data_IF_193375633015
#
_entry.id   IF_193375633015
#
_cell.length_a   1.000
_cell.length_b   1.000
_cell.length_c   1.000
_cell.angle_alpha   90.00
_cell.angle_beta   90.00
_cell.angle_gamma   90.00
#
_symmetry.space_group_name_H-M   'P 1'
#
loop_
_entity.id
_entity.type
_entity.pdbx_description
1 polymer ?
#
# COMPACT_ATOMS: atom_id res chain seq x y z
N UNK A 1 -8.65 -6.15 -21.83
CA UNK A 1 -8.46 -6.65 -23.03
C UNK A 1 -7.75 -5.45 -23.71
N UNK A 2 -7.98 -4.83 -23.70
CA UNK A 2 -6.64 -3.65 -24.49
C UNK A 2 -5.31 -3.13 -23.70
N UNK A 3 -5.66 -3.69 -22.43
CA UNK A 3 -4.26 -3.88 -21.94
C UNK A 3 -3.31 -4.79 -22.06
N UNK A 4 -3.55 -5.79 -22.36
CA UNK A 4 -2.98 -7.04 -22.93
C UNK A 4 -2.66 -7.27 -24.72
N UNK A 5 -3.58 -6.32 -25.04
CA UNK A 5 -3.52 -6.15 -26.49
C UNK A 5 -1.85 -4.70 -26.91
N UNK A 6 -2.08 -4.09 -25.88
CA UNK A 6 -1.06 -3.03 -26.12
C UNK A 6 -1.33 -1.36 -26.15
N UNK A 7 -2.83 -1.75 -26.33
CA UNK A 7 -3.90 -0.24 -26.55
C UNK A 7 -4.18 0.36 -25.52
N UNK A 8 -4.01 -0.52 -24.60
CA UNK A 8 -4.08 0.94 -23.20
C UNK A 8 -2.87 0.57 -22.28
N UNK A 9 -2.24 1.19 -21.32
CA UNK A 9 -1.37 1.39 -20.70
C UNK A 9 -1.55 0.89 -19.18
N UNK A 10 -2.58 0.85 -19.11
CA UNK A 10 -2.86 0.89 -17.53
C UNK A 10 -4.76 0.87 -17.32
N UNK A 11 -5.10 0.01 -16.31
CA UNK A 11 -6.61 -0.10 -16.06
C UNK A 11 -6.55 0.35 -14.31
N UNK A 12 -7.83 1.49 -14.54
CA UNK A 12 -7.65 1.81 -12.91
C UNK A 12 -9.85 1.38 -12.82
N UNK A 13 -10.28 1.55 -11.28
CA UNK A 13 -11.29 1.18 -11.09
C UNK A 13 -11.73 1.61 -9.62
N UNK A 14 -12.95 2.26 -9.23
CA UNK A 14 -13.46 2.16 -8.53
C UNK A 14 -14.42 1.01 -7.72
N UNK A 15 -14.67 -0.04 -8.70
CA UNK A 15 -15.37 -1.46 -8.56
C UNK A 15 -15.07 -2.28 -7.35
N UNK A 16 -15.62 -3.15 -7.43
CA UNK A 16 -15.08 -4.89 -6.13
C UNK A 16 -14.01 -4.77 -6.46
N UNK A 17 -12.95 -5.04 -5.13
CA UNK A 17 -11.93 -5.51 -5.08
C UNK A 17 -11.25 -7.17 -5.73
N UNK A 18 -12.62 -7.63 -5.43
CA UNK A 18 -12.30 -8.99 -6.00
C UNK A 18 -12.61 -9.17 -7.61
N UNK A 19 -13.71 -8.38 -8.07
CA UNK A 19 -13.84 -8.90 -9.70
C UNK A 19 -12.36 -7.62 -10.54
N UNK A 20 -12.32 -6.71 -9.69
CA UNK A 20 -10.65 -6.09 -10.26
C UNK A 20 -9.60 -7.14 -9.76
N UNK A 21 -9.51 -7.65 -8.83
CA UNK A 21 -8.40 -8.82 -8.67
C UNK A 21 -8.39 -10.03 -9.54
N UNK A 22 -9.41 -10.39 -9.57
CA UNK A 22 -9.91 -11.88 -10.63
C UNK A 22 -9.95 -11.17 -12.48
N UNK A 23 -10.23 -10.13 -12.48
CA UNK A 23 -10.08 -9.56 -13.88
C UNK A 23 -8.41 -9.51 -14.07
N UNK A 24 -7.88 -8.76 -13.44
CA UNK A 24 -6.42 -8.40 -13.23
C UNK A 24 -5.53 -10.03 -13.44
N UNK A 25 -5.84 -11.24 -13.03
CA UNK A 25 -5.45 -12.26 -13.05
C UNK A 25 -5.76 -13.04 -14.09
N UNK A 26 -7.06 -13.10 -14.84
CA UNK A 26 -7.26 -13.77 -15.55
C UNK A 26 -6.92 -13.05 -16.97
N UNK A 27 -6.99 -11.75 -17.23
CA UNK A 27 -7.52 -10.73 -17.91
C UNK A 27 -6.18 -10.63 -18.84
N UNK A 28 -5.39 -10.02 -17.68
CA UNK A 28 -4.00 -9.46 -17.54
C UNK A 28 -2.67 -10.22 -17.53
N UNK A 29 -3.01 -11.35 -16.83
CA UNK A 29 -2.15 -12.24 -16.32
C UNK A 29 -0.82 -11.70 -15.53
N UNK A 30 -0.62 -12.81 -14.76
CA UNK A 30 0.69 -12.14 -13.84
C UNK A 30 2.30 -12.80 -14.50
N UNK A 31 2.96 -11.52 -14.11
CA UNK A 31 4.50 -12.07 -14.35
C UNK A 31 4.89 -13.19 -14.46
N UNK A 32 5.86 -14.11 -15.07
CA UNK A 32 6.12 -14.97 -14.68
C UNK A 32 7.39 -15.35 -13.65
N UNK A 33 6.71 -15.79 -12.82
CA UNK A 33 7.45 -15.98 -11.36
C UNK A 33 6.89 -15.65 -10.23
N UNK A 34 5.56 -14.80 -10.14
CA UNK A 34 4.81 -14.00 -9.27
C UNK A 34 3.94 -14.89 -8.93
N UNK A 35 3.85 -15.72 -7.88
CA UNK A 35 3.00 -16.56 -8.13
C UNK A 35 1.78 -15.42 -7.37
N UNK A 36 1.29 -14.43 -6.57
CA UNK A 36 0.62 -14.15 -6.15
C UNK A 36 0.69 -12.40 -6.23
N UNK A 37 -0.28 -12.10 -7.08
CA UNK A 37 -0.31 -10.31 -7.22
C UNK A 37 -0.98 -9.56 -5.86
N UNK A 38 -0.21 -8.87 -5.11
CA UNK A 38 -0.73 -7.77 -4.32
C UNK A 38 -1.57 -7.13 -4.42
N UNK A 39 -2.40 -6.85 -3.35
CA UNK A 39 -2.98 -5.13 -3.22
C UNK A 39 -2.32 -4.25 -2.37
N UNK A 40 -1.50 -2.93 -3.22
CA UNK A 40 -0.54 -2.47 -2.21
C UNK A 40 -0.83 -0.94 -1.86
N UNK A 41 -1.66 -0.45 -1.62
CA UNK A 41 -2.19 0.99 -0.97
C UNK A 41 -0.67 1.59 -0.11
N UNK A 42 -1.17 2.68 -0.45
CA UNK A 42 -0.28 3.68 0.64
C UNK A 42 -0.90 4.07 1.63
N UNK A 43 -0.36 3.90 2.94
CA UNK A 43 -0.83 4.75 3.96
C UNK A 43 -0.08 6.19 4.48
N UNK A 44 -0.30 7.09 4.71
CA UNK A 44 0.27 8.40 4.90
C UNK A 44 0.15 8.02 6.82
N UNK A 45 1.52 9.07 6.91
CA UNK A 45 2.14 8.80 8.01
C UNK A 45 2.63 9.91 8.80
N UNK A 46 3.36 9.95 9.87
CA UNK A 46 3.80 11.20 10.32
C UNK A 46 5.02 11.78 9.62
N UNK A 47 5.80 10.45 8.67
CA UNK A 47 7.21 10.86 7.71
C UNK A 47 6.83 11.05 6.93
N UNK A 48 5.57 10.95 6.00
CA UNK A 48 4.97 10.73 4.55
C UNK A 48 3.93 9.43 4.52
N UNK A 49 4.17 8.76 3.94
CA UNK A 49 3.60 6.99 3.53
C UNK A 49 4.45 6.36 4.03
N UNK A 50 3.66 4.93 4.01
CA UNK A 50 4.08 3.78 3.96
C UNK A 50 3.15 2.87 3.03
N UNK A 51 3.80 2.26 2.07
CA UNK A 51 3.19 1.03 1.67
C UNK A 51 3.00 -0.50 2.30
N UNK A 52 1.63 -0.78 2.55
CA UNK A 52 1.05 -2.07 3.15
C UNK A 52 0.67 -2.58 2.40
N UNK A 53 1.26 -4.29 1.91
CA UNK A 53 1.75 -5.16 0.91
C UNK A 53 1.05 -6.39 1.57
N UNK A 54 0.36 -7.11 1.39
CA UNK A 54 -1.41 -7.16 0.60
C UNK A 54 -1.90 -6.84 1.46
N UNK A 55 -3.26 -5.98 1.19
CA UNK A 55 -4.40 -5.31 1.95
C UNK A 55 -5.83 -6.22 0.91
N UNK A 56 -5.68 -6.79 1.07
CA UNK A 56 -7.16 -7.88 0.11
C UNK A 56 -7.16 -8.48 -1.07
N UNK A 57 -5.79 -9.15 -1.29
CA UNK A 57 -5.87 -9.92 -2.86
C UNK A 57 -5.83 -11.42 -1.91
N UNK A 58 -4.75 -11.76 -1.33
CA UNK A 58 -4.47 -13.02 -0.66
C UNK A 58 -4.77 -13.35 0.91
N UNK A 59 -6.05 -13.49 1.29
CA UNK A 59 -6.10 -14.06 2.72
C UNK A 59 -5.27 -15.25 3.13
N UNK A 60 -4.94 -16.41 2.42
CA UNK A 60 -4.03 -17.51 2.86
C UNK A 60 -2.79 -17.52 1.93
N UNK A 61 -1.91 -16.38 2.10
CA UNK A 61 -0.64 -16.19 2.25
C UNK A 61 0.13 -17.71 2.67
N UNK A 62 1.20 -17.44 1.76
CA UNK A 62 2.51 -18.50 1.78
C UNK A 62 3.41 -17.23 2.32
N UNK A 63 4.75 -17.95 2.86
CA UNK A 63 5.56 -17.35 3.25
C UNK A 63 6.83 -16.78 2.27
N UNK A 64 6.71 -17.27 0.76
CA UNK A 64 7.03 -17.35 -0.38
C UNK A 64 6.36 -15.90 -0.61
N UNK A 65 5.18 -15.97 -0.56
CA UNK A 65 4.48 -14.51 -1.15
C UNK A 65 4.60 -13.34 -0.39
N UNK A 66 4.65 -13.26 0.77
CA UNK A 66 5.62 -12.69 1.72
C UNK A 66 6.92 -11.89 1.06
N UNK A 67 7.87 -12.81 0.79
CA UNK A 67 8.84 -12.30 0.29
C UNK A 67 8.95 -11.66 -0.96
N UNK A 68 8.30 -12.19 -1.79
CA UNK A 68 7.74 -11.36 -3.52
C UNK A 68 6.81 -10.13 -3.19
N UNK A 69 5.98 -9.88 -1.84
CA UNK A 69 5.67 -9.33 -1.79
C UNK A 69 6.63 -7.76 -0.88
N UNK A 70 7.71 -8.35 -0.24
CA UNK A 70 8.46 -7.41 0.19
C UNK A 70 9.71 -6.71 -0.91
N UNK A 71 9.95 -7.25 -1.83
CA UNK A 71 10.77 -7.16 -3.07
C UNK A 71 9.78 -6.12 -4.40
N UNK A 72 8.62 -6.61 -4.12
CA UNK A 72 7.44 -5.61 -5.18
C UNK A 72 7.41 -4.30 -4.54
N UNK A 73 7.04 -4.34 -3.30
CA UNK A 73 7.16 -3.08 -2.07
C UNK A 73 7.86 -2.71 -2.53
N UNK A 74 9.55 -3.08 -2.30
CA UNK A 74 10.88 -2.23 -2.09
C UNK A 74 10.42 -1.44 -3.51
N UNK A 75 10.60 -2.15 -5.06
CA UNK A 75 10.51 -1.97 -6.40
C UNK A 75 9.94 -0.48 -6.51
N UNK A 76 8.95 -1.04 -6.07
CA UNK A 76 7.60 -0.11 -5.59
C UNK A 76 8.21 1.77 -5.50
N UNK A 77 7.95 1.42 -3.70
CA UNK A 77 8.87 2.34 -3.47
C UNK A 77 9.83 3.27 -3.88
N UNK A 78 10.70 2.33 -3.98
CA UNK A 78 12.06 3.08 -4.58
C UNK A 78 11.71 3.80 -5.97
N UNK A 79 11.29 3.15 -7.29
CA UNK A 79 10.68 3.99 -7.89
C UNK A 79 9.98 4.30 -8.69
N UNK A 80 8.54 4.54 -8.03
CA UNK A 80 7.30 5.49 -8.23
C UNK A 80 7.65 6.18 -6.84
N UNK A 81 7.75 6.08 -5.94
CA UNK A 81 7.53 7.00 -4.86
C UNK A 81 8.96 7.54 -4.23
N UNK A 82 10.26 7.64 -4.98
CA UNK A 82 11.51 8.14 -5.09
C UNK A 82 12.09 7.89 -3.30
N UNK A 83 11.60 6.56 -2.81
CA UNK A 83 12.27 6.52 -1.18
C UNK A 83 13.56 5.64 -1.43
N UNK A 84 14.57 5.93 -1.16
CA UNK A 84 16.36 5.25 -1.57
C UNK A 84 16.26 4.35 -0.56
N UNK A 85 16.54 2.89 -0.65
CA UNK A 85 16.51 2.23 0.31
C UNK A 85 15.81 1.71 1.02
N UNK A 86 13.91 1.57 0.72
CA UNK A 86 13.50 1.49 1.31
C UNK A 86 13.22 0.80 2.87
N UNK A 87 13.00 0.89 3.76
CA UNK A 87 13.00 0.16 4.64
C UNK A 87 11.95 -1.00 5.11
N UNK A 88 11.69 -2.16 4.76
CA UNK A 88 10.85 -3.37 4.76
C UNK A 88 10.68 -4.02 6.23
N UNK A 89 9.51 -3.82 7.22
CA UNK A 89 9.42 -4.55 8.03
C UNK A 89 8.25 -5.39 8.20
N UNK A 90 8.26 -6.93 8.77
CA UNK A 90 7.02 -7.05 8.54
C UNK A 90 6.01 -7.14 9.76
N UNK A 91 4.56 -7.01 9.57
CA UNK A 91 3.47 -7.06 10.41
C UNK A 91 3.68 -7.98 11.45
N UNK A 92 3.85 -7.82 12.88
CA UNK A 92 4.07 -8.83 13.76
C UNK A 92 3.59 -8.05 15.56
N UNK A 93 2.81 -9.30 16.43
CA UNK A 93 2.44 -8.58 17.52
C UNK A 93 3.43 -8.32 18.69
N UNK A 94 4.59 -8.13 18.12
CA UNK A 94 5.94 -7.62 19.02
C UNK A 94 6.68 -7.12 18.49
N UNK A 95 7.70 -7.10 18.52
CA UNK A 95 9.68 -6.64 18.22
C UNK A 95 10.39 -7.57 18.05
N UNK A 96 10.12 -9.09 18.80
CA UNK A 96 10.66 -10.21 18.75
C UNK A 96 10.90 -11.11 17.58
N UNK A 97 12.09 -11.45 17.28
CA UNK A 97 11.59 -12.33 16.10
C UNK A 97 10.73 -13.53 16.09
N UNK A 98 10.93 -14.33 17.40
CA UNK A 98 10.00 -15.38 17.75
C UNK A 98 8.57 -15.27 18.01
N UNK A 99 7.96 -13.96 17.98
CA UNK A 99 6.45 -13.53 17.78
C UNK A 99 5.94 -13.89 17.13
N UNK A 100 4.40 -13.80 16.52
CA UNK A 100 3.53 -13.86 15.98
C UNK A 100 3.10 -15.56 15.37
N UNK A 101 1.96 -15.48 14.58
CA UNK A 101 2.09 -16.81 14.32
C UNK A 101 2.82 -17.34 13.34
N UNK A 102 2.02 -18.60 12.51
CA UNK A 102 3.50 -19.43 12.02
C UNK A 102 3.60 -18.99 10.55
N UNK A 103 2.85 -18.32 10.21
CA UNK A 103 3.43 -17.56 8.24
C UNK A 103 4.41 -16.60 8.81
N UNK A 104 4.33 -15.31 10.11
CA UNK A 104 5.48 -14.83 10.67
C UNK A 104 6.63 -15.44 10.86
N UNK A 105 6.57 -16.27 11.52
CA UNK A 105 7.79 -17.07 12.17
C UNK A 105 8.53 -17.36 10.82
N UNK A 106 8.01 -17.99 9.91
CA UNK A 106 8.42 -18.87 9.07
C UNK A 106 9.10 -17.48 8.11
N UNK A 107 8.58 -17.03 7.71
CA UNK A 107 8.65 -15.85 7.03
C UNK A 107 9.87 -14.62 7.13
N UNK A 108 9.32 -14.29 8.41
CA UNK A 108 10.66 -13.81 8.88
C UNK A 108 12.31 -13.99 8.95
N UNK A 109 12.88 -15.45 8.88
CA UNK A 109 14.20 -15.52 8.92
C UNK A 109 14.49 -15.40 7.32
N UNK A 110 13.47 -15.79 6.58
CA UNK A 110 13.20 -15.66 5.05
C UNK A 110 13.96 -14.13 4.12
N UNK A 111 12.88 -13.24 5.25
CA UNK A 111 13.09 -11.63 4.29
C UNK A 111 14.44 -11.26 5.26
N UNK A 112 14.88 -11.93 6.59
CA UNK A 112 16.27 -11.32 7.07
C UNK A 112 17.46 -11.87 5.66
N UNK A 113 17.49 -12.95 5.22
CA UNK A 113 17.96 -13.84 4.16
C UNK A 113 18.29 -12.71 3.01
N UNK A 114 17.25 -12.48 2.64
CA UNK A 114 16.59 -11.83 1.24
C UNK A 114 17.67 -10.59 1.10
N UNK A 115 18.30 -10.28 -0.24
CA UNK A 115 19.70 -9.69 -0.47
C UNK A 115 19.32 -8.33 -0.94
N UNK A 116 18.07 -8.83 -1.53
CA UNK A 116 16.97 -7.52 -2.35
C UNK A 116 16.30 -6.44 -1.74
N UNK A 117 16.23 -6.55 -0.09
CA UNK A 117 15.56 -5.78 0.29
C UNK A 117 16.12 -5.05 1.48
N UNK A 118 16.01 -4.21 1.75
CA UNK A 118 16.75 -3.16 3.51
C UNK A 118 15.28 -4.06 4.46
N UNK A 119 15.75 -5.07 5.14
CA UNK A 119 14.72 -5.59 6.14
C UNK A 119 15.27 -5.02 7.89
N UNK A 120 14.13 -4.38 7.76
CA UNK A 120 14.39 -3.75 9.53
C UNK A 120 13.83 -4.48 10.89
N UNK A 121 13.07 -5.94 10.28
CA UNK A 121 12.73 -6.59 11.43
C UNK A 121 10.87 -6.46 11.16
N UNK A 122 10.75 -6.74 12.45
CA UNK A 122 8.89 -6.59 13.16
C UNK A 122 8.70 -5.32 13.16
N UNK A 123 7.47 -4.98 12.79
CA UNK A 123 6.90 -4.04 12.98
C UNK A 123 5.23 -3.89 13.87
N UNK A 124 4.85 -3.69 14.73
CA UNK A 124 3.51 -3.56 15.68
C UNK A 124 2.70 -2.19 14.90
N UNK A 125 1.44 -2.99 14.88
CA UNK A 125 0.46 -2.13 13.96
C UNK A 125 0.12 -0.42 14.76
N UNK A 126 0.49 -0.54 15.88
CA UNK A 126 0.89 0.76 16.68
C UNK A 126 1.64 1.88 16.42
N UNK A 127 2.79 1.48 15.37
CA UNK A 127 4.12 2.11 15.16
C UNK A 127 3.79 2.47 13.51
N UNK A 128 3.16 2.07 12.70
CA UNK A 128 2.65 2.60 11.56
C UNK A 128 2.37 3.72 11.14
N UNK A 129 1.16 4.12 12.52
CA UNK A 129 1.52 5.89 11.98
C UNK A 129 2.18 6.82 11.72
N UNK A 130 3.60 5.86 12.67
CA UNK A 130 4.92 6.89 12.91
C UNK A 130 5.51 6.79 11.62
N UNK A 131 5.59 5.69 10.74
CA UNK A 131 6.20 5.95 9.46
C UNK A 131 7.91 5.14 9.45
N UNK A 132 7.66 4.10 10.64
CA UNK A 132 9.08 3.83 10.84
C UNK A 132 9.57 2.50 9.70
N UNK A 133 8.50 2.53 8.95
CA UNK A 133 9.04 1.15 8.08
C UNK A 133 8.47 2.03 6.83
N UNK A 134 8.88 1.69 5.57
CA UNK A 134 8.27 2.40 4.24
C UNK A 134 7.74 1.24 3.53
N UNK A 135 7.69 0.12 4.04
CA UNK A 135 6.98 -1.14 3.13
C UNK A 135 6.74 -1.92 4.29
N UNK A 136 5.19 -2.25 4.26
CA UNK A 136 4.76 -3.03 5.77
C UNK A 136 4.59 -4.21 5.04
N UNK A 137 4.94 -5.31 5.01
CA UNK A 137 4.75 -6.66 4.71
C UNK A 137 3.58 -7.64 5.67
N UNK A 138 2.36 -8.02 4.78
CA UNK A 138 1.37 -8.86 5.87
C UNK A 138 0.46 -9.47 5.08
N UNK A 139 0.30 -10.08 5.04
CA UNK A 139 -0.85 -11.60 4.46
C UNK A 139 -2.45 -10.15 4.84
N UNK A 140 -3.11 -10.49 3.74
CA UNK A 140 -4.70 -10.05 2.95
C UNK A 140 -4.99 -9.54 4.17
N UNK A 141 -5.80 -10.42 5.07
CA UNK A 141 -6.94 -10.46 6.01
C UNK A 141 -6.02 -9.39 7.06
N UNK A 142 -4.79 -9.59 7.79
CA UNK A 142 -3.72 -8.22 8.53
C UNK A 142 -3.89 -6.64 8.17
N UNK A 143 -3.66 -6.97 6.71
CA UNK A 143 -3.45 -6.06 5.83
C UNK A 143 -4.66 -4.92 5.82
N UNK A 144 -5.49 -6.01 5.06
CA UNK A 144 -7.22 -5.26 4.60
C UNK A 144 -7.93 -4.72 6.93
N UNK A 145 -7.54 -5.34 7.77
CA UNK A 145 -7.50 -4.81 9.24
C UNK A 145 -7.05 -3.39 9.70
N UNK A 146 -5.93 -3.48 9.38
CA UNK A 146 -5.24 -2.47 9.45
C UNK A 146 -5.39 -0.97 8.40
N UNK A 147 -5.92 -1.36 7.13
CA UNK A 147 -5.94 -0.02 6.16
C UNK A 147 -7.66 -0.09 6.68
N UNK A 148 -8.59 -0.63 6.94
CA UNK A 148 -9.83 -0.41 7.40
C UNK A 148 -10.35 0.58 8.84
N UNK A 149 -9.19 -0.36 9.82
CA UNK A 149 -9.15 0.34 10.95
C UNK A 149 -8.40 1.80 10.91
N UNK A 150 -7.68 2.05 10.30
CA UNK A 150 -7.22 2.93 9.70
C UNK A 150 -7.33 4.40 9.61
N UNK A 151 -8.63 4.21 8.19
CA UNK A 151 -9.54 4.65 7.59
C UNK A 151 -10.66 5.17 8.27
N UNK A 152 -10.84 4.18 9.65
CA UNK A 152 -12.18 4.96 10.24
C UNK A 152 -11.89 5.22 11.50
N UNK A 153 -10.35 4.90 12.05
CA UNK A 153 -10.36 5.81 13.38
C UNK A 153 -9.53 7.07 12.91
N UNK A 154 -8.84 7.23 11.76
CA UNK A 154 -8.85 8.60 11.03
C UNK A 154 -10.21 9.71 10.93
N UNK A 155 -11.18 8.93 10.24
CA UNK A 155 -12.60 9.79 9.99
C UNK A 155 -12.93 9.85 11.43
N UNK A 156 -13.53 8.85 12.39
CA UNK A 156 -13.93 9.43 13.43
C UNK A 156 -12.96 10.17 14.28
N UNK A 157 -12.14 10.09 14.51
CA UNK A 157 -11.43 11.40 15.15
C UNK A 157 -11.58 12.85 14.74
N UNK A 158 -11.67 13.16 13.18
CA UNK A 158 -12.03 14.55 12.55
C UNK A 158 -13.37 14.96 12.79
N UNK A 159 -14.30 14.09 12.91
CA UNK A 159 -15.82 14.54 13.33
C UNK A 159 -16.02 14.32 14.58
N UNK A 160 -15.41 13.98 15.77
CA UNK A 160 -15.16 13.97 17.13
C UNK A 160 -14.62 15.43 17.66
N UNK A 161 -13.66 15.70 16.28
CA UNK A 161 -12.81 17.30 16.66
C UNK A 161 -14.26 18.22 16.36
N UNK A 162 -14.41 18.12 15.36
CA UNK A 162 -15.61 18.91 14.11
C UNK A 162 -16.84 19.42 15.30
N UNK A 163 -17.30 18.20 15.93
CA UNK A 163 -18.26 17.88 16.84
C UNK A 163 -18.11 18.87 18.18
N UNK A 164 -16.90 18.57 18.50
CA UNK A 164 -16.67 19.42 19.36
C UNK A 164 -16.38 21.19 19.29
N UNK A 165 -15.81 21.43 18.30
CA UNK A 165 -15.60 22.89 18.10
C UNK A 165 -16.47 23.44 17.72
N UNK A 166 -17.90 22.59 17.08
CA UNK A 166 -19.22 22.91 16.55
C UNK A 166 -19.86 23.27 18.46
N UNK A 167 -19.64 23.10 19.18
CA UNK A 167 -20.65 23.28 20.17
C UNK A 167 -20.99 24.51 20.77
N UNK A 168 -20.20 25.26 20.76
CA UNK A 168 -20.44 26.43 21.83
C UNK A 168 -19.57 27.78 20.53
N UNK A 169 -19.90 28.91 20.72
CA UNK A 169 -19.60 30.44 20.06
C UNK A 169 -18.50 30.36 20.04
N UNK A 170 -17.82 30.18 21.38
CA UNK A 170 -16.56 30.60 21.44
C UNK A 170 -15.61 29.70 20.79
N UNK A 171 -15.80 28.48 20.79
CA UNK A 171 -15.50 27.02 20.23
C UNK A 171 -15.01 27.29 18.36
N UNK A 172 -16.84 27.89 17.73
CA UNK A 172 -16.46 28.01 16.57
C UNK A 172 -15.51 29.26 16.21
N UNK A 173 -15.47 30.86 16.64
CA UNK A 173 -14.86 31.15 16.35
C UNK A 173 -13.07 30.96 16.67
N UNK A 174 -12.48 29.77 17.43
CA UNK A 174 -11.42 29.56 17.49
C UNK A 174 -11.40 28.38 16.55
N UNK A 175 -12.37 27.52 15.91
CA UNK A 175 -12.42 26.84 14.93
C UNK A 175 -12.19 27.46 13.50
N UNK A 176 -12.33 28.76 13.54
CA UNK A 176 -12.05 29.37 12.17
C UNK A 176 -10.65 30.18 12.13
N UNK A 177 -10.40 30.81 13.29
CA UNK A 177 -8.93 30.43 13.56
C UNK A 177 -7.76 29.39 13.10
N UNK A 178 -8.31 28.39 13.68
CA UNK A 178 -7.38 27.05 13.78
C UNK A 178 -7.50 26.25 12.56
N UNK A 179 -8.63 26.34 11.48
CA UNK A 179 -9.06 25.75 10.26
C UNK A 179 -7.77 25.56 9.48
N UNK A 180 -6.85 27.07 9.00
CA UNK A 180 -6.22 27.15 7.92
C UNK A 180 -4.91 26.28 8.44
N UNK A 181 -4.08 26.03 9.66
CA UNK A 181 -3.19 25.21 10.52
C UNK A 181 -3.41 23.66 10.17
N UNK A 182 -4.90 23.25 10.42
CA UNK A 182 -5.40 22.23 10.58
C UNK A 182 -5.86 21.50 9.61
N UNK A 183 -6.17 22.15 8.60
CA UNK A 183 -6.39 21.46 6.64
C UNK A 183 -4.77 21.03 6.13
N UNK A 184 -3.52 21.84 7.06
CA UNK A 184 -2.45 21.97 6.61
C UNK A 184 -1.70 20.41 7.36
N UNK A 185 -2.51 20.10 8.18
CA UNK A 185 -1.70 18.81 9.36
C UNK A 185 -2.38 17.88 8.27
N UNK A 186 -4.12 18.33 8.19
CA UNK A 186 -4.37 16.80 8.02
C UNK A 186 -4.67 16.72 6.38
N UNK A 187 -3.23 17.30 5.24
CA UNK A 187 -3.32 16.97 4.33
C UNK A 187 -2.06 16.05 4.27
N UNK A 188 -1.57 15.63 5.22
CA UNK A 188 -0.41 14.92 4.99
C UNK A 188 -1.25 13.22 5.25
N UNK A 189 -2.33 13.72 5.87
CA UNK A 189 -2.78 12.43 6.33
C UNK A 189 -4.13 12.37 5.09
N UNK A 190 -4.15 12.37 4.12
CA UNK A 190 -5.08 12.59 2.75
C UNK A 190 -4.52 11.00 1.89
N UNK A 191 -5.00 10.21 1.74
CA UNK A 191 -4.42 9.21 0.75
C UNK A 191 -4.87 9.04 -0.41
N UNK A 192 -5.57 10.48 -0.73
CA UNK A 192 -6.15 10.55 -1.86
C UNK A 192 -4.87 11.61 -3.04
N UNK A 193 -4.20 12.16 -2.20
CA UNK A 193 -3.43 12.30 -2.44
C UNK A 193 -2.26 11.80 -3.41
N UNK A 194 -1.97 10.12 -3.37
CA UNK A 194 -0.82 9.16 -3.80
C UNK A 194 -1.43 8.46 -5.00
N UNK A 195 -3.14 8.75 -5.29
CA UNK A 195 -3.84 8.14 -6.14
C UNK A 195 -4.48 6.41 -6.02
N UNK A 196 -4.43 5.58 -6.58
CA UNK A 196 -5.31 4.46 -6.44
C UNK A 196 -3.69 3.48 -6.24
N UNK A 197 -4.33 2.12 -5.34
CA UNK A 197 -3.61 0.82 -4.89
C UNK A 197 -3.15 -0.01 -5.79
N UNK A 198 -2.00 0.41 -6.12
CA UNK A 198 -1.97 -0.89 -7.65
C UNK A 198 -2.21 -2.74 -6.83
N UNK A 199 -2.28 -3.07 -8.05
CA UNK A 199 -1.78 -4.63 -8.59
C UNK A 199 -0.90 -4.43 -8.43
N UNK A 200 0.66 -5.06 -8.03
CA UNK A 200 1.59 -5.22 -8.00
C UNK A 200 1.91 -7.36 -8.69
N UNK A 201 2.75 -7.20 -9.44
CA UNK A 201 3.01 -8.93 -10.23
C UNK A 201 2.30 -9.07 -11.50
N UNK A 202 1.27 -8.47 -12.13
CA UNK A 202 0.70 -8.67 -13.49
C UNK A 202 1.51 -7.82 -14.32
N UNK A 203 1.53 -8.39 -15.46
CA UNK A 203 1.72 -8.13 -17.07
C UNK A 203 1.25 -6.72 -17.45
N UNK A 204 0.55 -6.39 -16.77
CA UNK A 204 -0.09 -4.82 -17.03
C UNK A 204 -0.48 -3.82 -15.73
N UNK A 205 -0.38 -2.68 -15.70
CA UNK A 205 -0.59 -1.90 -14.75
C UNK A 205 -2.56 -1.81 -14.54
N UNK A 206 -2.38 -2.83 -13.26
CA UNK A 206 -4.06 -2.76 -12.80
C UNK A 206 -4.17 -2.15 -11.47
N UNK A 207 -4.86 -0.71 -11.00
CA UNK A 207 -5.36 0.09 -9.87
C UNK A 207 -6.32 -0.06 -9.60
N UNK A 208 -6.56 0.17 -7.77
CA UNK A 208 -8.00 0.16 -7.57
C UNK A 208 -7.97 1.67 -6.55
N UNK A 209 -9.00 2.28 -7.04
CA UNK A 209 -9.53 3.45 -6.24
C UNK A 209 -10.62 2.72 -5.58
N UNK A 210 -11.16 4.07 -4.61
CA UNK A 210 -12.43 3.90 -3.64
C UNK A 210 -13.72 4.14 -5.07
N UNK A 211 -15.06 3.74 -4.80
CA UNK A 211 -15.81 3.93 -5.52
C UNK A 211 -16.56 5.12 -5.48
N UNK A 212 -16.16 6.29 -4.32
CA UNK A 212 -16.39 7.51 -3.97
C UNK A 212 -15.39 7.91 -3.79
N UNK A 213 -14.04 8.19 -5.01
CA UNK A 213 -12.60 8.72 -5.72
C UNK A 213 -13.17 10.09 -6.17
N UNK A 214 -12.85 10.81 -5.67
CA UNK A 214 -13.18 12.56 -6.32
C UNK A 214 -12.20 12.69 -7.33
N UNK A 215 -11.75 14.07 -8.33
CA UNK A 215 -11.61 14.02 -9.20
C UNK A 215 -9.89 14.20 -8.86
N UNK A 216 -9.67 14.72 -7.83
CA UNK A 216 -7.93 14.87 -7.37
C UNK A 216 -7.63 13.70 -7.41
N UNK A 217 -8.22 12.09 -6.35
CA UNK A 217 -7.87 11.10 -6.59
C UNK A 217 -7.51 10.39 -7.72
N UNK A 218 -8.48 10.39 -8.74
CA UNK A 218 -8.53 9.74 -10.21
C UNK A 218 -7.46 10.61 -11.00
N UNK A 219 -7.19 11.66 -10.72
CA UNK A 219 -5.88 12.63 -11.26
C UNK A 219 -4.64 11.60 -10.94
N UNK A 220 -4.65 12.00 -9.56
CA UNK A 220 -3.41 11.42 -9.01
C UNK A 220 -3.43 9.76 -9.12
N UNK A 221 -4.39 9.16 -9.55
CA UNK A 221 -4.38 7.84 -9.95
C UNK A 221 -3.71 7.80 -11.24
N UNK A 222 -4.24 8.57 -12.41
CA UNK A 222 -3.65 8.45 -13.65
C UNK A 222 -2.04 8.90 -13.96
N UNK A 223 -1.78 10.25 -13.14
CA UNK A 223 -0.52 10.37 -12.39
C UNK A 223 0.65 8.92 -11.96
N UNK A 224 0.41 8.69 -11.35
CA UNK A 224 0.60 7.12 -10.72
C UNK A 224 0.55 6.09 -11.73
N UNK A 225 -0.35 6.11 -12.63
CA UNK A 225 0.19 4.77 -13.61
C UNK A 225 0.64 5.51 -14.76
N UNK A 226 1.00 6.31 -15.25
CA UNK A 226 2.14 7.22 -16.06
C UNK A 226 3.62 6.87 -15.60
N UNK A 227 3.76 7.22 -14.15
CA UNK A 227 5.19 7.05 -13.56
C UNK A 227 5.72 5.52 -13.69
N UNK A 228 4.45 4.70 -12.82
CA UNK A 228 4.31 3.76 -13.14
C UNK A 228 5.05 2.48 -14.19
N UNK A 229 4.86 3.00 -15.14
CA UNK A 229 4.86 2.86 -17.05
C UNK A 229 5.97 3.40 -16.92
N UNK A 230 6.72 4.75 -16.74
CA UNK A 230 8.06 5.35 -17.60
C UNK A 230 9.27 4.64 -17.21
N UNK A 231 9.01 4.27 -15.19
CA UNK A 231 9.84 3.99 -14.33
C UNK A 231 9.73 2.07 -14.55
N UNK A 232 9.19 1.56 -15.76
CA UNK A 232 9.39 0.45 -16.50
C UNK A 232 9.21 -0.92 -14.87
N UNK A 233 7.86 -0.07 -14.15
CA UNK A 233 7.76 -1.26 -12.68
C UNK A 233 7.74 -2.75 -13.05
N UNK A 234 7.29 -3.10 -13.95
CA UNK A 234 6.75 -4.87 -14.71
C UNK A 234 8.49 -5.23 -14.28
N UNK A 235 9.02 -4.32 -15.46
CA UNK A 235 10.45 -4.95 -15.90
C UNK A 235 11.09 -5.15 -14.78
N UNK A 236 10.97 -4.08 -13.94
CA UNK A 236 12.11 -4.47 -12.93
C UNK A 236 11.15 -5.70 -11.76
N UNK A 237 10.24 -5.64 -11.98
CA UNK A 237 9.57 -6.69 -10.93
C UNK A 237 10.30 -8.20 -11.58
N UNK A 238 9.67 -8.23 -12.91
CA UNK A 238 10.09 -9.31 -13.76
C UNK A 238 11.38 -9.76 -13.30
N UNK A 239 12.72 -8.75 -13.62
CA UNK A 239 13.85 -8.83 -13.26
C UNK A 239 14.73 -9.29 -11.90
N UNK A 240 14.15 -9.03 -11.24
CA UNK A 240 14.14 -9.30 -9.68
C UNK A 240 13.76 -10.51 -9.68
N UNK A 241 12.39 -11.31 -9.64
CA UNK A 241 11.67 -12.33 -9.21
C UNK A 241 12.60 -13.28 -10.31
N UNK A 242 12.70 -13.43 -11.60
CA UNK A 242 13.89 -14.38 -12.06
C UNK A 242 15.13 -14.56 -11.76
N UNK A 243 15.75 -13.55 -10.97
CA UNK A 243 17.49 -14.11 -10.91
C UNK A 243 17.03 -15.18 -9.44
N UNK A 244 15.95 -15.18 -8.92
CA UNK A 244 16.31 -16.53 -7.94
C UNK A 244 16.14 -17.65 -8.43
N UNK A 245 15.88 -17.90 -9.46
CA UNK A 245 15.34 -19.14 -10.31
C UNK A 245 16.43 -19.48 -11.06
N UNK A 246 17.88 -19.23 -11.15
CA UNK A 246 19.29 -19.07 -11.67
C UNK A 246 20.26 -19.77 -10.79
#
# INVERSE_FOLDING_TARGET
NMDKKGEAYAFFSGGSSGAILVGGQVIVGGIKGVERPPLAPLLPTKKGFSLVIDCGANVDARPSHLVQFAKMGSIYMEHVMGVKNPKVAIVNIGAEEEKGNALVKETFPMLKACPDINFTGSIEARNIPYGDADVIVCEAFAGNIILKLYEGVGGGLVDKIKEGMMKRLRTKIGALLVKPALKKAMKGFDASEYGGAPLLGLNGLVAKTHGNSKAREVCNSIVQCVTFKEQKINEKIRECIQKEKE
#
